data_IF_637096343257
#
_entry.id   IF_637096343257
#
_cell.length_a   1.000
_cell.length_b   1.000
_cell.length_c   1.000
_cell.angle_alpha   90.00
_cell.angle_beta   90.00
_cell.angle_gamma   90.00
#
_symmetry.space_group_name_H-M   'P 1'
#
loop_
_entity.id
_entity.type
_entity.pdbx_description
1 polymer ?
#
# COMPACT_ATOMS: atom_id res chain seq x y z
N UNK A 1 1.19 -22.66 2.45
CA UNK A 1 2.10 -22.73 1.00
C UNK A 1 1.44 -21.45 0.21
N UNK A 2 1.66 -20.31 -0.28
CA UNK A 2 0.94 -19.37 -1.46
C UNK A 2 0.80 -19.70 -2.60
N UNK A 3 0.37 -21.34 -3.13
CA UNK A 3 0.14 -21.80 -4.31
C UNK A 3 -0.27 -22.55 -4.15
N UNK A 4 -2.04 -23.01 -4.67
CA UNK A 4 -2.41 -21.66 -5.63
C UNK A 4 -2.99 -20.37 -5.36
N UNK A 5 -2.81 -19.64 -6.12
CA UNK A 5 -2.95 -18.16 -5.64
C UNK A 5 -3.62 -17.56 -6.71
N UNK A 6 -5.02 -16.94 -6.51
CA UNK A 6 -5.93 -15.94 -7.43
C UNK A 6 -6.47 -14.64 -6.83
N UNK A 7 -6.72 -14.15 -7.77
CA UNK A 7 -6.91 -12.52 -7.84
C UNK A 7 -8.37 -11.83 -8.54
N UNK A 8 -9.01 -11.99 -7.97
CA UNK A 8 -10.01 -11.27 -8.39
C UNK A 8 -10.16 -10.14 -8.89
N UNK A 9 -10.37 -9.65 -9.96
CA UNK A 9 -10.61 -8.37 -10.39
C UNK A 9 -12.12 -7.80 -11.15
N UNK A 10 -12.34 -6.40 -10.09
CA UNK A 10 -14.01 -6.55 -10.44
C UNK A 10 -14.33 -5.00 -10.16
N UNK A 11 -15.41 -4.51 -10.34
CA UNK A 11 -16.31 -3.27 -10.34
C UNK A 11 -16.09 -2.84 -11.46
N UNK A 12 -15.60 -1.39 -11.92
CA UNK A 12 -15.43 -0.43 -12.89
C UNK A 12 -14.52 -0.47 -14.10
N UNK A 13 -14.53 -1.47 -14.68
CA UNK A 13 -13.53 -2.27 -15.55
C UNK A 13 -13.85 -2.84 -16.47
N UNK A 14 -13.91 -3.18 -17.87
CA UNK A 14 -14.22 -3.89 -18.95
C UNK A 14 -13.74 -5.86 -19.05
N UNK A 15 -12.73 -5.97 -17.63
CA UNK A 15 -12.06 -7.19 -17.93
C UNK A 15 -12.74 -8.01 -16.98
N UNK A 16 -13.39 -8.14 -15.88
CA UNK A 16 -13.83 -8.68 -14.42
C UNK A 16 -13.54 -10.14 -14.73
N UNK A 17 -12.70 -10.58 -13.47
CA UNK A 17 -12.88 -12.29 -13.57
C UNK A 17 -11.56 -12.50 -12.47
N UNK A 18 -11.52 -13.78 -12.00
CA UNK A 18 -10.65 -14.50 -11.36
C UNK A 18 -9.56 -15.08 -11.89
N UNK A 19 -7.95 -14.07 -12.08
CA UNK A 19 -7.07 -14.28 -12.53
C UNK A 19 -5.99 -15.01 -11.13
N UNK A 20 -5.25 -16.16 -12.24
CA UNK A 20 -4.35 -16.77 -11.60
C UNK A 20 -3.20 -15.57 -10.97
N UNK A 21 -2.41 -15.77 -10.12
CA UNK A 21 -1.08 -14.90 -9.84
C UNK A 21 -0.29 -15.15 -10.98
N UNK A 22 0.15 -16.03 -12.13
CA UNK A 22 1.03 -15.79 -13.13
C UNK A 22 0.25 -15.32 -14.06
N UNK A 23 -1.03 -15.04 -14.39
CA UNK A 23 -1.62 -14.08 -14.93
C UNK A 23 -1.60 -12.90 -14.85
N UNK A 24 -1.28 -12.25 -13.77
CA UNK A 24 -1.60 -10.86 -13.16
C UNK A 24 0.31 -10.74 -13.36
N UNK A 25 1.21 -11.07 -12.77
CA UNK A 25 2.45 -11.02 -12.84
C UNK A 25 3.19 -11.17 -14.77
N UNK A 26 2.71 -12.55 -14.90
CA UNK A 26 3.77 -12.81 -16.55
C UNK A 26 4.18 -11.65 -17.64
N UNK A 27 2.60 -10.94 -17.98
CA UNK A 27 2.61 -9.77 -18.98
C UNK A 27 3.73 -8.73 -18.14
N UNK A 28 4.39 -8.67 -17.06
CA UNK A 28 4.90 -7.47 -16.51
C UNK A 28 6.40 -7.55 -16.28
N UNK A 29 7.34 -6.76 -17.02
CA UNK A 29 8.59 -6.75 -16.58
C UNK A 29 8.78 -6.33 -15.08
N UNK A 30 9.90 -7.22 -14.15
CA UNK A 30 10.12 -7.22 -12.95
C UNK A 30 11.55 -6.11 -12.78
N UNK A 31 11.53 -5.15 -12.11
CA UNK A 31 12.47 -4.29 -11.13
C UNK A 31 12.19 -4.18 -10.29
N UNK A 32 13.74 -3.72 -10.09
CA UNK A 32 14.45 -3.67 -8.62
C UNK A 32 14.00 -1.90 -8.31
N UNK A 33 13.39 -1.72 -7.68
CA UNK A 33 13.44 -0.57 -6.53
C UNK A 33 13.64 -0.18 -5.45
N UNK A 34 14.31 0.55 -5.29
CA UNK A 34 15.26 0.66 -3.42
C UNK A 34 14.40 1.95 -2.88
N UNK A 35 12.82 1.78 -2.36
CA UNK A 35 12.31 2.90 -1.28
C UNK A 35 12.64 2.82 0.02
N UNK A 36 12.46 3.97 0.33
CA UNK A 36 11.89 4.32 1.77
C UNK A 36 10.57 3.37 2.18
N UNK A 37 10.58 3.02 3.54
CA UNK A 37 9.37 2.33 3.67
C UNK A 37 9.15 3.08 5.47
N UNK A 38 7.91 3.98 5.35
CA UNK A 38 8.12 4.69 6.63
C UNK A 38 6.69 3.92 6.83
N UNK A 39 6.75 3.22 8.25
CA UNK A 39 5.66 2.99 9.49
C UNK A 39 5.00 3.84 9.96
N UNK A 40 3.90 4.40 10.49
CA UNK A 40 3.15 5.62 11.34
C UNK A 40 3.52 5.71 12.35
N UNK A 41 4.56 4.14 12.94
CA UNK A 41 4.53 4.34 14.03
C UNK A 41 6.00 4.97 14.97
N UNK A 42 6.55 5.68 13.92
CA UNK A 42 7.75 6.49 13.50
C UNK A 42 8.66 5.92 13.56
N UNK A 43 8.96 4.76 12.91
CA UNK A 43 10.19 4.15 11.97
C UNK A 43 10.37 3.26 10.77
N UNK A 44 11.29 3.27 10.42
CA UNK A 44 11.56 3.28 8.77
C UNK A 44 12.86 2.30 8.36
N UNK A 45 12.29 2.17 7.25
CA UNK A 45 13.76 1.15 6.03
C UNK A 45 13.91 1.75 5.25
N UNK A 46 15.11 0.92 4.31
CA UNK A 46 15.18 0.99 2.87
C UNK A 46 15.19 0.05 2.58
N UNK A 47 14.20 -0.27 1.51
CA UNK A 47 13.83 -1.47 0.82
C UNK A 47 14.28 -2.03 -0.24
N UNK A 48 15.15 -3.05 -0.87
CA UNK A 48 15.49 -2.99 -2.51
C UNK A 48 14.22 -3.88 -2.71
N UNK A 49 12.72 -3.53 -3.35
CA UNK A 49 11.69 -4.22 -3.62
C UNK A 49 12.09 -4.97 -4.89
N UNK A 50 11.36 -6.01 -4.96
CA UNK A 50 10.92 -6.35 -6.52
C UNK A 50 9.66 -6.72 -7.31
N UNK A 51 8.95 -5.81 -8.05
CA UNK A 51 7.86 -5.21 -8.42
C UNK A 51 7.59 -5.38 -9.98
N UNK A 52 6.21 -4.26 -10.27
CA UNK A 52 6.29 -3.91 -11.25
C UNK A 52 5.37 -2.75 -11.15
N UNK A 53 5.05 -1.29 -12.08
CA UNK A 53 4.44 -0.42 -11.52
C UNK A 53 2.68 -0.76 -11.43
N UNK A 54 2.23 -0.73 -10.12
CA UNK A 54 0.33 -1.09 -10.25
C UNK A 54 0.21 -0.49 -11.54
N UNK A 55 0.16 0.70 -11.91
CA UNK A 55 -0.66 1.45 -13.47
C UNK A 55 -0.56 0.26 -14.54
N UNK A 56 0.64 -0.13 -14.83
CA UNK A 56 0.80 -1.33 -15.43
C UNK A 56 -0.46 -2.21 -15.46
N UNK A 57 -0.34 -2.53 -14.21
CA UNK A 57 -1.59 -3.74 -14.10
C UNK A 57 -3.03 -3.34 -14.29
N UNK A 58 -3.49 -2.03 -13.47
CA UNK A 58 -4.42 -1.73 -14.10
C UNK A 58 -4.95 -1.41 -15.48
N UNK A 59 -4.09 -0.61 -15.92
CA UNK A 59 -4.68 -0.43 -17.61
C UNK A 59 -4.96 -1.70 -18.41
N UNK A 60 -4.18 -3.17 -18.00
CA UNK A 60 -4.74 -4.30 -18.65
C UNK A 60 -6.29 -4.76 -18.68
N UNK A 61 -6.94 -4.03 -17.75
CA UNK A 61 -8.73 -4.30 -16.90
C UNK A 61 -9.74 -3.42 -18.06
N UNK A 62 -8.74 -1.84 -18.70
CA UNK A 62 -9.68 -1.10 -19.11
C UNK A 62 -11.01 -0.63 -18.35
N UNK A 63 -10.04 0.10 -16.87
CA UNK A 63 -10.85 1.06 -15.90
C UNK A 63 -11.88 2.29 -16.47
N UNK A 64 -12.91 1.67 -16.62
CA UNK A 64 -13.95 3.09 -17.12
C UNK A 64 -13.71 4.72 -16.35
N UNK A 65 -14.62 5.44 -17.37
CA UNK A 65 -14.53 7.00 -16.56
C UNK A 65 -15.37 7.16 -14.83
N UNK A 66 -15.87 6.16 -14.62
CA UNK A 66 -16.40 5.97 -13.55
C UNK A 66 -15.67 5.25 -12.57
N UNK A 67 -14.35 4.38 -12.80
CA UNK A 67 -13.65 3.94 -11.71
C UNK A 67 -12.76 5.38 -11.08
N UNK A 68 -12.59 5.86 -10.07
CA UNK A 68 -12.42 6.73 -9.57
C UNK A 68 -11.21 6.67 -8.18
N UNK A 69 -11.53 5.40 -7.95
CA UNK A 69 -10.49 4.91 -6.70
C UNK A 69 -10.45 3.67 -7.05
N UNK A 70 -9.58 2.81 -6.46
CA UNK A 70 -8.89 1.22 -6.77
C UNK A 70 -8.95 0.83 -4.92
N UNK A 71 -9.99 -0.40 -4.60
CA UNK A 71 -9.90 -0.87 -3.68
C UNK A 71 -9.44 -2.49 -3.74
N UNK A 72 -8.66 -2.64 -2.56
CA UNK A 72 -7.62 -3.77 -2.67
C UNK A 72 -7.86 -4.98 -1.54
N UNK A 73 -8.29 -6.29 -1.35
CA UNK A 73 -8.46 -7.17 -0.02
C UNK A 73 -7.63 -8.12 0.11
N UNK A 74 -7.29 -8.32 1.17
CA UNK A 74 -5.97 -9.49 1.95
C UNK A 74 -6.76 -10.59 1.59
N UNK A 75 -6.46 -12.07 1.78
CA UNK A 75 -6.67 -12.80 2.08
C UNK A 75 -7.21 -13.12 3.19
N UNK A 76 -8.68 -13.65 3.59
CA UNK A 76 -8.99 -13.86 4.84
C UNK A 76 -9.20 -15.26 4.76
N UNK A 77 -8.41 -16.07 5.98
CA UNK A 77 -8.33 -17.08 6.25
C UNK A 77 -7.58 -17.58 7.96
N UNK A 78 -8.61 -17.44 9.08
CA UNK A 78 -8.24 -17.59 10.00
C UNK A 78 -7.75 -18.82 10.92
N UNK A 79 -7.68 -19.28 9.96
CA UNK A 79 -6.85 -20.89 10.51
C UNK A 79 -5.37 -21.14 10.09
N UNK A 80 -5.02 -20.16 8.94
CA UNK A 80 -3.65 -19.91 8.94
C UNK A 80 -3.12 -18.65 9.23
N UNK A 81 -4.19 -17.69 9.56
CA UNK A 81 -3.99 -16.38 9.57
C UNK A 81 -4.14 -16.29 11.41
N UNK A 82 -4.30 -16.74 12.23
CA UNK A 82 -4.50 -16.69 13.50
C UNK A 82 -4.72 -15.08 14.39
N UNK A 83 -3.98 -14.56 13.49
CA UNK A 83 -4.30 -13.11 14.01
C UNK A 83 -5.53 -12.26 13.60
N UNK A 84 -6.34 -12.93 12.23
CA UNK A 84 -7.67 -12.64 12.16
C UNK A 84 -8.49 -12.59 12.94
N UNK A 85 -8.24 -13.83 14.00
CA UNK A 85 -9.32 -13.87 15.39
C UNK A 85 -9.25 -12.73 16.33
N UNK A 86 -8.31 -12.00 16.44
CA UNK A 86 -8.28 -10.61 17.11
C UNK A 86 -9.28 -9.66 16.55
N UNK A 87 -9.82 -8.95 17.47
CA UNK A 87 -10.61 -7.66 17.40
C UNK A 87 -9.80 -6.57 17.31
N UNK A 88 -8.64 -6.78 16.65
CA UNK A 88 -7.74 -5.26 16.66
C UNK A 88 -7.91 -4.45 15.73
N UNK A 89 -8.85 -4.85 14.21
CA UNK A 89 -9.34 -5.07 12.88
C UNK A 89 -10.72 -5.27 12.27
N UNK A 90 -11.72 -4.81 11.82
CA UNK A 90 -12.30 -5.32 11.00
C UNK A 90 -11.88 -5.97 9.42
N UNK A 91 -11.70 -7.40 10.29
CA UNK A 91 -11.00 -8.67 9.13
C UNK A 91 -12.44 -8.42 8.01
N UNK A 92 -11.91 -9.09 6.39
CA UNK A 92 -10.46 -8.53 6.10
C UNK A 92 -9.43 -7.47 5.94
N UNK A 93 -8.30 -7.43 5.97
CA UNK A 93 -8.21 -6.28 5.74
C UNK A 93 -8.05 -6.01 4.28
N UNK A 94 -8.93 -4.49 4.51
CA UNK A 94 -9.09 -3.55 3.09
C UNK A 94 -7.96 -2.39 3.05
N UNK A 95 -8.20 -1.91 1.74
CA UNK A 95 -7.09 -0.37 1.89
C UNK A 95 -7.50 -0.12 0.31
N UNK A 96 -7.30 1.66 -0.02
CA UNK A 96 -7.85 2.03 -1.18
C UNK A 96 -6.95 2.90 -1.51
N UNK A 97 -6.75 3.53 -3.18
CA UNK A 97 -6.12 4.19 -3.12
C UNK A 97 -7.10 5.13 -4.27
N UNK A 98 -7.11 6.78 -4.66
CA UNK A 98 -7.41 7.10 -5.76
C UNK A 98 -6.88 6.32 -6.90
N UNK A 99 -7.43 6.77 -8.01
CA UNK A 99 -7.07 6.15 -9.38
C UNK A 99 -5.64 7.03 -9.71
N UNK A 100 -5.56 8.58 -9.40
CA UNK A 100 -3.97 9.13 -9.93
C UNK A 100 -3.24 8.34 -9.19
N UNK A 101 -3.12 7.89 -7.69
CA UNK A 101 -2.56 7.62 -6.74
C UNK A 101 -2.16 5.96 -7.31
N UNK A 102 -2.62 5.91 -7.69
CA UNK A 102 -2.88 4.38 -7.94
C UNK A 102 -2.07 3.93 -9.50
N UNK A 103 -2.16 5.11 -10.48
CA UNK A 103 -1.73 5.18 -11.35
C UNK A 103 -0.26 5.59 -11.58
N UNK A 104 0.05 6.58 -10.58
CA UNK A 104 1.13 7.09 -10.15
C UNK A 104 2.89 5.90 -10.29
N UNK A 105 3.59 6.09 -11.19
CA UNK A 105 4.51 5.39 -11.06
C UNK A 105 5.30 5.03 -10.01
N UNK A 106 5.49 5.35 -8.89
CA UNK A 106 6.35 5.28 -8.01
C UNK A 106 5.25 3.77 -7.44
N UNK A 107 4.13 3.59 -7.37
CA UNK A 107 3.05 2.45 -6.64
C UNK A 107 3.67 1.22 -7.41
N UNK A 108 3.83 0.35 -6.80
CA UNK A 108 4.34 -0.51 -7.05
C UNK A 108 3.55 -1.93 -6.71
N UNK A 109 3.33 -2.97 -7.47
CA UNK A 109 2.94 -4.48 -7.30
C UNK A 109 4.43 -5.25 -6.69
N UNK A 110 4.23 -5.43 -5.87
CA UNK A 110 5.60 -6.37 -4.95
C UNK A 110 5.55 -8.08 -4.97
N UNK A 111 6.14 -8.43 -5.31
CA UNK A 111 6.01 -9.80 -5.80
C UNK A 111 7.81 -10.20 -5.05
N UNK A 112 8.68 -9.39 -4.71
CA UNK A 112 9.79 -10.07 -4.26
C UNK A 112 10.55 -9.11 -3.48
N UNK A 113 12.03 -8.92 -2.64
CA UNK A 113 12.75 -8.84 -1.95
C UNK A 113 13.78 -8.67 -1.81
N UNK A 114 14.93 -8.17 -1.48
CA UNK A 114 16.57 -8.64 -1.73
C UNK A 114 17.01 -9.36 -2.76
N UNK A 115 16.29 -9.45 -4.12
CA UNK A 115 16.38 -10.16 -5.03
C UNK A 115 15.70 -11.46 -4.90
N UNK A 116 14.83 -12.41 -4.15
CA UNK A 116 14.32 -13.26 -3.97
C UNK A 116 12.60 -12.83 -3.97
N UNK A 117 11.60 -14.29 -3.89
CA UNK A 117 10.35 -14.39 -3.63
C UNK A 117 10.14 -13.76 -2.63
N UNK A 118 8.82 -12.80 -2.48
CA UNK A 118 8.21 -12.08 -0.72
C UNK A 118 8.28 -13.24 0.02
N UNK A 119 8.92 -12.68 0.89
CA UNK A 119 8.67 -14.00 2.47
C UNK A 119 6.89 -13.77 2.87
N UNK A 120 6.27 -14.85 3.61
CA UNK A 120 5.04 -14.89 4.11
C UNK A 120 4.78 -13.52 4.85
N UNK A 121 5.46 -13.29 6.12
CA UNK A 121 5.95 -12.43 6.90
C UNK A 121 5.50 -10.98 6.22
N UNK A 122 6.31 -10.52 4.83
CA UNK A 122 6.29 -9.34 4.16
C UNK A 122 5.13 -9.17 3.24
N UNK A 123 3.95 -10.41 3.38
CA UNK A 123 2.70 -10.18 2.30
C UNK A 123 2.65 -11.00 1.21
N UNK A 124 3.72 -12.81 1.08
CA UNK A 124 3.24 -12.81 0.02
C UNK A 124 1.65 -13.58 -0.61
N UNK A 125 1.91 -13.90 -1.52
CA UNK A 125 2.74 -13.73 -2.74
C UNK A 125 2.65 -12.40 -3.75
N UNK A 126 1.77 -11.80 -3.06
CA UNK A 126 1.41 -10.15 -3.93
C UNK A 126 1.13 -9.28 -2.47
N UNK A 127 2.00 -8.00 -2.80
CA UNK A 127 1.78 -6.65 -2.12
C UNK A 127 1.94 -5.74 -2.89
N UNK A 128 1.43 -4.34 -2.29
CA UNK A 128 1.15 -2.82 -2.56
C UNK A 128 2.19 -2.53 -1.59
N UNK A 129 3.14 -1.40 -2.25
CA UNK A 129 4.14 -0.80 -1.88
C UNK A 129 3.82 0.78 -2.14
N UNK A 130 3.45 1.97 -1.52
CA UNK A 130 3.71 3.27 -2.08
C UNK A 130 4.51 3.83 -1.45
N UNK A 131 5.61 4.71 -1.80
CA UNK A 131 6.63 5.01 -1.02
C UNK A 131 6.59 6.28 -0.51
N UNK A 132 5.53 7.20 -0.37
CA UNK A 132 5.54 8.46 0.01
C UNK A 132 4.22 8.36 0.85
N UNK A 133 3.77 7.40 1.50
CA UNK A 133 2.27 6.93 2.49
C UNK A 133 3.06 6.22 3.15
N UNK A 134 2.34 6.29 4.82
CA UNK A 134 2.59 5.39 5.72
C UNK A 134 2.75 3.88 6.00
N UNK A 135 3.05 2.97 5.99
CA UNK A 135 3.08 1.73 5.66
C UNK A 135 1.82 0.82 5.83
N UNK A 136 0.59 1.41 6.43
CA UNK A 136 -0.37 0.42 6.72
C UNK A 136 -1.19 0.54 5.02
N UNK A 137 -1.02 1.83 4.60
CA UNK A 137 -1.41 1.79 2.78
C UNK A 137 -0.98 0.77 1.93
N UNK A 138 0.41 -0.04 2.52
CA UNK A 138 0.88 -0.93 1.69
C UNK A 138 -0.29 -2.47 2.16
N UNK A 139 -1.18 -2.48 2.06
CA UNK A 139 -1.85 -4.06 1.99
C UNK A 139 -0.94 -5.07 1.57
N UNK A 140 -0.77 -6.21 2.24
CA UNK A 140 -0.53 -7.78 1.90
C UNK A 140 -1.05 -8.14 0.83
N UNK A 141 -0.71 -9.53 0.55
CA UNK A 141 -1.29 -11.08 0.12
C UNK A 141 -2.56 -10.56 -0.37
N UNK A 142 -2.61 -9.85 -1.45
CA UNK A 142 -3.87 -9.11 -2.29
C UNK A 142 -4.74 -10.21 -2.67
N UNK A 143 -5.64 -10.25 -2.66
CA UNK A 143 -6.90 -11.11 -3.20
C UNK A 143 -7.73 -10.46 -4.09
N UNK A 144 -7.97 -9.94 -4.08
CA UNK A 144 -8.60 -8.74 -4.61
C UNK A 144 -8.48 -7.16 -4.92
N UNK A 145 -8.61 -6.88 -6.60
CA UNK A 145 -8.64 -5.40 -6.88
C UNK A 145 -9.68 -5.08 -7.72
N UNK A 146 -10.63 -4.36 -7.07
CA UNK A 146 -11.94 -3.92 -7.92
C UNK A 146 -11.55 -2.08 -7.85
N UNK A 147 -12.35 -1.78 -8.86
CA UNK A 147 -12.42 -0.65 -9.52
C UNK A 147 -14.00 0.17 -8.65
N UNK A 148 -13.50 1.41 -8.16
CA UNK A 148 -14.97 1.82 -7.36
C UNK A 148 -15.04 3.55 -8.25
N UNK A 149 -16.48 4.12 -7.79
CA UNK A 149 -16.80 5.00 -8.40
C UNK A 149 -16.88 6.06 -6.71
N UNK A 150 -16.85 5.37 -5.83
CA UNK A 150 -16.56 5.98 -4.57
C UNK A 150 -15.49 6.04 -3.89
N UNK A 151 -14.84 6.65 -2.75
CA UNK A 151 -14.02 6.30 -1.92
C UNK A 151 -14.24 5.44 -0.83
N UNK A 152 -13.50 4.30 -0.73
CA UNK A 152 -13.87 2.91 -0.31
C UNK A 152 -13.35 3.41 1.60
N UNK A 153 -13.83 2.89 2.40
CA UNK A 153 -13.26 3.00 4.15
C UNK A 153 -12.18 1.59 3.66
N UNK A 154 -11.26 2.19 4.59
CA UNK A 154 -10.24 1.58 4.71
C UNK A 154 -9.43 0.79 5.74
N UNK A 155 -8.90 -0.30 6.46
CA UNK A 155 -9.18 -1.12 7.71
C UNK A 155 -8.94 0.00 8.92
N UNK A 156 -7.96 1.16 9.15
CA UNK A 156 -7.15 1.48 9.86
C UNK A 156 -7.83 2.56 10.48
N UNK A 157 -8.94 3.72 9.26
CA UNK A 157 -9.43 4.46 9.07
C UNK A 157 -11.14 3.96 9.29
N UNK A 158 -11.19 2.82 9.48
CA UNK A 158 -12.72 2.20 10.45
C UNK A 158 -12.39 1.88 11.79
N UNK A 159 -10.99 1.48 12.43
CA UNK A 159 -10.48 1.28 13.20
C UNK A 159 -10.38 1.97 14.38
N UNK A 160 -10.04 3.78 13.33
CA UNK A 160 -9.94 4.79 14.46
C UNK A 160 -9.81 5.79 13.23
N UNK A 161 -10.81 6.36 12.40
CA UNK A 161 -10.73 7.79 11.96
C UNK A 161 -10.21 8.49 12.51
N UNK A 162 -10.00 8.88 13.72
CA UNK A 162 -9.12 9.98 14.55
C UNK A 162 -8.04 10.07 14.35
N UNK A 163 -7.10 8.62 14.14
CA UNK A 163 -6.12 8.73 14.00
C UNK A 163 -5.29 8.25 12.58
N UNK A 164 -5.97 7.62 11.50
CA UNK A 164 -5.48 6.87 10.10
C UNK A 164 -6.87 7.51 9.33
N UNK A 165 -6.69 8.48 8.51
CA UNK A 165 -7.06 8.65 6.96
C UNK A 165 -6.78 7.77 5.36
N UNK A 166 -7.81 8.15 4.67
CA UNK A 166 -8.20 8.03 3.57
C UNK A 166 -6.05 7.69 3.03
N UNK A 167 -5.89 9.18 3.02
CA UNK A 167 -4.40 9.53 1.95
C UNK A 167 -3.14 9.53 3.10
N UNK A 168 -3.32 9.28 4.14
CA UNK A 168 -2.30 8.89 4.73
C UNK A 168 -1.17 9.12 4.14
N UNK A 169 -0.28 10.50 3.74
CA UNK A 169 0.46 10.70 3.19
C UNK A 169 1.65 11.11 4.42
N UNK A 170 3.12 10.84 4.25
CA UNK A 170 3.85 10.60 5.32
C UNK A 170 4.47 11.99 5.10
N UNK A 171 3.67 12.68 6.06
CA UNK A 171 3.87 14.75 6.80
C UNK A 171 4.49 14.83 8.37
N UNK A 172 5.20 14.89 8.02
CA UNK A 172 6.65 15.41 9.46
C UNK A 172 5.96 16.45 10.30
N UNK A 173 5.16 17.95 9.96
CA UNK A 173 3.93 18.65 10.43
C UNK A 173 2.81 17.98 10.79
N UNK A 174 2.24 17.01 10.68
CA UNK A 174 0.74 16.35 11.34
C UNK A 174 1.11 15.25 12.09
N UNK A 175 1.15 15.63 13.45
CA UNK A 175 1.26 14.66 14.22
C UNK A 175 0.26 13.58 14.39
N UNK A 176 0.65 12.26 14.91
CA UNK A 176 -0.11 11.31 15.31
C UNK A 176 -0.90 11.73 16.38
N UNK A 177 -2.31 11.88 16.79
CA UNK A 177 -2.52 12.27 18.02
C UNK A 177 -2.10 11.56 19.28
N UNK A 178 -1.42 10.48 19.29
CA UNK A 178 -0.73 9.94 20.34
C UNK A 178 0.76 10.26 20.39
N UNK A 179 1.53 10.66 19.53
CA UNK A 179 3.36 10.93 18.76
C UNK A 179 3.21 11.60 17.88
N UNK A 180 4.56 12.29 18.28
CA UNK A 180 5.53 12.90 16.88
C UNK A 180 5.65 12.37 16.01
N UNK A 181 4.83 12.89 14.64
CA UNK A 181 5.75 12.53 13.10
C UNK A 181 6.82 13.11 12.91
N UNK A 182 7.33 13.87 13.46
CA UNK A 182 8.60 14.88 12.94
C UNK A 182 9.74 13.97 12.80
N UNK A 183 9.97 13.18 13.61
CA UNK A 183 11.27 11.96 13.70
C UNK A 183 11.02 10.41 13.41
N UNK A 184 11.81 10.10 12.72
CA UNK A 184 12.03 8.58 12.49
C UNK A 184 13.19 7.84 13.37
N UNK A 185 12.62 6.45 12.99
CA UNK A 185 14.06 5.29 13.76
C UNK A 185 13.90 4.90 12.61
N UNK A 186 15.10 4.64 12.11
CA UNK A 186 15.58 4.11 11.07
C UNK A 186 16.06 2.38 11.28
N UNK A 187 15.78 1.32 11.13
CA UNK A 187 15.82 0.01 11.15
C UNK A 187 17.19 -0.16 10.58
N UNK A 188 17.93 -0.76 11.12
CA UNK A 188 19.39 -1.24 10.09
C UNK A 188 20.33 -0.34 10.83
N UNK A 189 20.28 1.42 11.29
CA UNK A 189 20.82 2.34 11.66
C UNK A 189 21.83 1.69 12.70
N UNK A 190 21.32 0.88 13.69
CA UNK A 190 22.19 0.49 14.90
C UNK A 190 21.16 0.57 16.14
N UNK A 191 21.18 0.09 17.23
CA UNK A 191 20.47 -0.19 18.24
C UNK A 191 20.31 1.54 18.85
N UNK A 192 21.78 2.06 19.06
CA UNK A 192 22.32 3.31 19.40
C UNK A 192 21.87 4.71 18.88
N UNK A 193 21.10 4.55 17.57
CA UNK A 193 21.35 5.17 16.44
C UNK A 193 20.41 6.41 16.69
N UNK A 194 20.63 7.83 17.01
CA UNK A 194 19.03 8.60 17.32
C UNK A 194 18.41 8.56 16.27
N UNK A 195 17.33 9.07 16.39
CA UNK A 195 16.02 9.00 15.75
C UNK A 195 16.88 10.03 14.49
N UNK A 196 16.60 10.23 13.34
CA UNK A 196 16.30 11.04 12.24
C UNK A 196 15.34 11.87 12.14
N UNK A 197 15.71 13.32 11.30
CA UNK A 197 13.99 13.72 10.86
C UNK A 197 13.12 13.03 9.83
N UNK A 198 11.99 13.23 9.89
CA UNK A 198 10.42 12.49 8.79
C UNK A 198 10.75 13.45 7.64
N UNK A 199 11.01 13.11 5.97
CA UNK A 199 11.15 13.94 5.06
C UNK A 199 9.16 13.80 4.72
N UNK A 200 9.39 15.09 4.20
CA UNK A 200 7.46 15.20 3.72
C UNK A 200 7.57 13.93 2.57
N UNK A 201 6.51 13.61 2.32
CA UNK A 201 6.17 12.93 1.63
C UNK A 201 7.12 11.69 1.41
N UNK A 202 7.73 10.93 2.72
CA UNK A 202 8.67 10.10 2.49
C UNK A 202 9.70 10.36 1.82
N UNK A 203 10.57 11.78 1.36
CA UNK A 203 11.66 12.27 0.49
C UNK A 203 11.10 12.21 -1.38
N UNK A 204 9.93 11.99 -1.56
CA UNK A 204 9.91 12.16 -2.85
C UNK A 204 8.41 12.98 -3.03
N UNK A 205 8.90 14.18 -2.93
CA UNK A 205 7.80 15.40 -2.94
C UNK A 205 7.78 16.22 -4.12
N UNK A 206 9.29 15.61 -5.08
CA UNK A 206 8.91 16.17 -6.35
C UNK A 206 8.48 15.55 -7.06
N UNK A 207 8.17 14.41 -6.83
CA UNK A 207 7.27 13.39 -7.84
C UNK A 207 6.55 12.94 -7.18
N UNK A 208 5.57 13.76 -6.01
CA UNK A 208 4.16 13.41 -5.76
C UNK A 208 3.46 14.61 -5.55
N UNK A 209 3.93 15.61 -5.29
CA UNK A 209 3.39 17.42 -4.42
C UNK A 209 1.93 17.23 -5.22
N UNK A 210 2.03 17.02 -6.67
CA UNK A 210 1.13 17.65 -7.56
C UNK A 210 -0.06 16.99 -7.78
N UNK A 211 -0.12 15.64 -7.32
CA UNK A 211 -1.21 14.82 -7.13
C UNK A 211 -1.92 15.19 -5.88
N UNK A 212 -1.31 16.36 -4.94
CA UNK A 212 -2.56 16.61 -3.75
C UNK A 212 -2.42 18.05 -3.78
N UNK A 213 -2.15 18.84 -5.50
CA UNK A 213 -2.37 20.52 -5.09
C UNK A 213 -4.28 21.01 -5.04
N UNK A 214 -3.88 21.58 -4.11
CA UNK A 214 -5.22 22.38 -3.21
C UNK A 214 -5.90 20.97 -2.59
N UNK A 215 -5.47 20.11 -2.01
CA UNK A 215 -5.45 19.47 -0.77
C UNK A 215 -5.19 19.91 0.44
N UNK A 216 -5.99 20.17 1.16
CA UNK A 216 -5.51 20.62 2.71
C UNK A 216 -5.37 19.06 3.71
N UNK A 217 -3.95 19.00 3.38
CA UNK A 217 -2.83 17.59 3.85
C UNK A 217 -3.12 18.20 5.21
N UNK A 218 -3.49 18.36 6.01
CA UNK A 218 -3.55 18.56 7.55
C UNK A 218 -5.29 17.60 7.96
N UNK A 219 -5.91 18.25 6.97
CA UNK A 219 -7.59 17.29 7.27
C UNK A 219 -7.12 16.46 6.48
N UNK A 220 -6.51 16.13 5.31
CA UNK A 220 -6.82 14.93 4.82
C UNK A 220 -5.43 14.05 4.85
N UNK A 221 -5.11 13.37 6.25
CA UNK A 221 -3.32 12.66 6.49
C UNK A 221 -3.96 11.74 6.89
#
# INVERSE_FOLDING_TARGET
MTKPWSVKISGECDKPGDYQLEDIIGPHTLEDRVYRHRCVEAWSMVVPWVGFPLGDLLRRFNPNLDAKFVRFKTLHDPDQMPGQRRPVLQWPYVEGLTMAEAMHPLTLMVVGVYGKSLPNQNGAPLRLVIPWKYGFKGIKSIVEIEFLRRQPNTSWEIANSREYGFHANVNPEVDHPRWSQARERRIGAGVFAPKQPTLMFNGYAEEVAELYAGLDLRKNY
#
